data_IF_407977897875
#
_entry.id   IF_407977897875
#
_cell.length_a   1.000
_cell.length_b   1.000
_cell.length_c   1.000
_cell.angle_alpha   90.00
_cell.angle_beta   90.00
_cell.angle_gamma   90.00
#
_symmetry.space_group_name_H-M   'P 1'
#
loop_
_entity.id
_entity.type
_entity.pdbx_description
1 polymer ?
#
# COMPACT_ATOMS: atom_id res chain seq x y z
N UNK A 1 -8.32 7.65 37.76
CA UNK A 1 -7.56 6.35 37.14
C UNK A 1 -8.29 6.17 35.86
N UNK A 2 -7.33 7.51 34.77
CA UNK A 2 -8.08 8.08 33.37
C UNK A 2 -6.83 7.89 32.25
N UNK A 3 -5.35 7.23 32.71
CA UNK A 3 -4.19 7.65 32.05
C UNK A 3 -4.25 6.34 31.35
N UNK A 4 -4.48 5.08 32.24
CA UNK A 4 -4.31 3.85 31.80
C UNK A 4 -4.95 3.30 30.13
N UNK A 5 -6.29 3.92 30.09
CA UNK A 5 -7.21 3.60 29.20
C UNK A 5 -6.75 4.20 27.76
N UNK A 6 -5.95 5.58 27.75
CA UNK A 6 -5.64 6.55 27.14
C UNK A 6 -4.24 6.11 26.14
N UNK A 7 -3.89 5.30 26.91
CA UNK A 7 -2.18 4.85 26.52
C UNK A 7 -2.90 3.47 25.59
N UNK A 8 -3.70 2.75 26.15
CA UNK A 8 -3.82 1.50 25.55
C UNK A 8 -4.77 2.01 24.23
N UNK A 9 -5.88 2.88 24.34
CA UNK A 9 -6.31 3.57 23.06
C UNK A 9 -5.11 4.14 21.81
N UNK A 10 -4.65 4.84 22.49
CA UNK A 10 -3.34 5.46 21.40
C UNK A 10 -2.43 4.29 20.96
N UNK A 11 -1.85 3.20 21.52
CA UNK A 11 -1.58 2.52 21.08
C UNK A 11 -1.86 1.68 20.01
N UNK A 12 -3.51 0.90 20.26
CA UNK A 12 -4.60 0.66 18.84
C UNK A 12 -4.92 1.29 17.81
N UNK A 13 -5.11 2.61 17.93
CA UNK A 13 -4.66 3.43 17.13
C UNK A 13 -3.48 3.41 15.88
N UNK A 14 -2.23 3.62 16.55
CA UNK A 14 -1.13 3.25 15.98
C UNK A 14 -0.97 2.31 15.29
N UNK A 15 -1.29 0.79 15.70
CA UNK A 15 -1.36 -0.49 14.98
C UNK A 15 -2.71 -0.39 14.04
N UNK A 16 -3.25 0.02 13.79
CA UNK A 16 -4.58 0.24 12.97
C UNK A 16 -4.11 0.66 11.99
N UNK A 17 -3.02 2.22 12.04
CA UNK A 17 -2.33 3.03 11.12
C UNK A 17 -1.51 2.23 10.04
N UNK A 18 -0.46 1.15 11.29
CA UNK A 18 0.42 0.47 11.20
C UNK A 18 -0.10 -0.99 9.66
N UNK A 19 -1.55 -1.26 10.12
CA UNK A 19 -2.26 -2.44 9.47
C UNK A 19 -2.10 -1.87 7.86
N UNK A 20 -2.35 -0.27 8.05
CA UNK A 20 -3.72 0.37 6.93
C UNK A 20 -2.09 0.14 5.83
N UNK A 21 -0.71 0.97 6.15
CA UNK A 21 0.17 0.63 5.67
C UNK A 21 0.73 -0.87 5.12
N UNK A 22 0.56 -1.24 5.75
CA UNK A 22 1.29 -2.59 5.22
C UNK A 22 0.14 -3.34 4.22
N UNK A 23 -0.83 -2.82 4.34
CA UNK A 23 -2.55 -3.08 3.22
C UNK A 23 -1.93 -2.18 2.09
N UNK A 24 -1.68 -0.50 1.89
CA UNK A 24 -1.08 -0.09 0.84
C UNK A 24 0.05 -0.67 0.14
N UNK A 25 1.36 -1.13 1.20
CA UNK A 25 2.37 -1.96 0.22
C UNK A 25 2.35 -3.15 -0.45
N UNK A 26 1.16 -3.81 0.36
CA UNK A 26 0.54 -5.39 -0.84
C UNK A 26 0.05 -5.03 -1.61
N UNK A 27 -0.68 -3.90 -2.07
CA UNK A 27 -1.76 -3.50 -2.96
C UNK A 27 -0.29 -2.85 -4.21
N UNK A 28 0.49 -2.28 -3.51
CA UNK A 28 1.92 -1.80 -4.59
C UNK A 28 2.61 -2.81 -4.92
N UNK A 29 2.91 -4.13 -4.31
CA UNK A 29 3.71 -5.19 -4.69
C UNK A 29 2.84 -5.68 -5.66
N UNK A 30 1.32 -6.06 -5.43
CA UNK A 30 0.37 -6.95 -6.38
C UNK A 30 0.47 -5.77 -7.69
N UNK A 31 0.48 -4.62 -7.80
CA UNK A 31 0.80 -3.65 -8.71
C UNK A 31 2.24 -4.21 -9.84
N UNK A 32 2.79 -3.98 -8.74
CA UNK A 32 4.31 -4.21 -9.67
C UNK A 32 4.24 -5.39 -10.37
N UNK A 33 3.93 -6.84 -10.23
CA UNK A 33 3.63 -7.84 -10.56
C UNK A 33 2.99 -7.94 -11.95
N UNK A 34 1.37 -7.35 -11.76
CA UNK A 34 0.68 -6.78 -13.22
C UNK A 34 1.37 -6.26 -14.03
N UNK A 35 2.11 -4.95 -13.52
CA UNK A 35 2.65 -4.06 -14.24
C UNK A 35 3.82 -4.82 -15.23
N UNK A 36 4.82 -5.72 -14.70
CA UNK A 36 5.80 -7.34 -15.02
C UNK A 36 5.62 -8.00 -16.07
N UNK A 37 4.15 -8.07 -15.84
CA UNK A 37 3.45 -9.27 -16.79
C UNK A 37 2.87 -8.16 -17.80
N UNK A 38 2.44 -6.90 -17.84
CA UNK A 38 2.26 -5.91 -18.68
C UNK A 38 3.60 -5.85 -19.90
N UNK A 39 4.65 -5.37 -19.50
CA UNK A 39 6.02 -5.04 -19.66
C UNK A 39 6.07 -6.42 -20.66
N UNK A 40 6.15 -7.72 -19.97
CA UNK A 40 5.98 -8.86 -20.86
C UNK A 40 5.30 -8.91 -22.30
N UNK A 41 3.72 -8.94 -21.97
CA UNK A 41 3.34 -9.04 -23.14
C UNK A 41 3.71 -7.92 -24.46
N UNK A 42 4.19 -6.44 -23.88
CA UNK A 42 4.58 -5.44 -25.14
C UNK A 42 5.71 -5.83 -25.48
N UNK A 43 6.79 -6.59 -24.93
CA UNK A 43 7.84 -6.87 -25.46
C UNK A 43 7.55 -7.70 -26.46
N UNK A 44 6.85 -8.83 -25.94
CA UNK A 44 6.36 -10.07 -26.73
C UNK A 44 5.04 -9.85 -27.29
N UNK A 45 4.59 -9.66 -28.59
CA UNK A 45 3.03 -9.71 -29.01
C UNK A 45 2.81 -10.72 -29.27
N UNK A 46 1.54 -10.61 -28.97
CA UNK A 46 1.14 -11.64 -28.39
C UNK A 46 0.37 -12.41 -29.93
N UNK A 47 0.65 -13.61 -30.23
CA UNK A 47 0.50 -14.39 -31.60
C UNK A 47 -1.24 -14.43 -31.95
N UNK A 48 -1.88 -14.50 -30.92
CA UNK A 48 -3.23 -15.41 -30.83
C UNK A 48 -3.87 -14.08 -29.96
N UNK A 49 -5.55 -14.32 -30.65
CA UNK A 49 -6.55 -13.86 -29.77
C UNK A 49 -6.27 -13.91 -28.21
N UNK A 50 -6.29 -15.11 -27.62
CA UNK A 50 -6.41 -15.83 -26.30
C UNK A 50 -5.07 -15.00 -25.71
N UNK A 51 -4.22 -14.79 -26.29
CA UNK A 51 -3.16 -14.16 -25.51
C UNK A 51 -3.19 -12.08 -25.51
N UNK A 52 -3.94 -11.96 -26.45
CA UNK A 52 -4.52 -10.60 -26.39
C UNK A 52 -5.30 -10.06 -25.68
N UNK A 53 -6.54 -11.20 -25.30
CA UNK A 53 -7.34 -11.05 -24.05
C UNK A 53 -6.84 -11.28 -23.00
N UNK A 54 -6.04 -11.72 -22.54
CA UNK A 54 -5.55 -12.32 -21.35
C UNK A 54 -4.55 -10.86 -21.17
N UNK A 55 -3.58 -10.41 -22.23
CA UNK A 55 -3.48 -8.93 -21.87
C UNK A 55 -4.06 -7.46 -21.73
N UNK A 56 -5.28 -7.46 -21.99
CA UNK A 56 -6.43 -6.82 -21.87
C UNK A 56 -6.58 -7.04 -20.58
N UNK A 57 -7.14 -8.37 -20.04
CA UNK A 57 -7.69 -8.84 -18.65
C UNK A 57 -6.23 -7.96 -17.75
N UNK A 58 -5.06 -8.28 -17.81
CA UNK A 58 -4.13 -7.67 -17.45
C UNK A 58 -4.03 -6.29 -16.60
N UNK A 59 -3.96 -5.14 -18.25
CA UNK A 59 -4.43 -3.98 -17.94
C UNK A 59 -5.63 -3.42 -17.04
N UNK A 60 -6.83 -4.22 -17.42
CA UNK A 60 -8.08 -4.10 -16.60
C UNK A 60 -7.72 -4.20 -15.21
N UNK A 61 -7.32 -5.23 -14.79
CA UNK A 61 -6.52 -5.59 -13.21
C UNK A 61 -6.03 -4.38 -12.21
N UNK A 62 -4.78 -3.76 -13.28
CA UNK A 62 -3.81 -2.76 -12.68
C UNK A 62 -4.63 -1.95 -12.40
N UNK A 63 -5.44 -1.41 -13.78
CA UNK A 63 -6.84 -0.22 -13.29
C UNK A 63 -7.25 -0.18 -12.00
N UNK A 64 -7.74 -1.79 -12.13
CA UNK A 64 -8.08 -1.59 -11.04
C UNK A 64 -7.72 -1.64 -9.24
N UNK A 65 -6.06 -2.56 -9.30
CA UNK A 65 -5.59 -2.23 -8.47
C UNK A 65 -4.95 -1.21 -8.01
N UNK A 66 -4.60 0.08 -8.98
CA UNK A 66 -4.56 1.58 -9.18
C UNK A 66 -5.38 2.36 -8.14
N UNK A 67 -7.44 1.87 -8.49
CA UNK A 67 -7.99 2.57 -7.97
C UNK A 67 -7.93 2.15 -6.78
N UNK A 68 -7.76 1.09 -6.20
CA UNK A 68 -7.77 0.63 -4.79
C UNK A 68 -6.74 1.10 -3.94
N UNK A 69 -5.19 0.94 -4.84
CA UNK A 69 -4.69 2.15 -4.09
C UNK A 69 -4.42 3.54 -3.44
N UNK A 70 -5.08 3.84 -4.93
CA UNK A 70 -5.43 5.34 -3.94
C UNK A 70 -6.55 5.42 -3.08
N UNK A 71 -7.61 4.54 -3.10
CA UNK A 71 -8.60 4.63 -1.86
C UNK A 71 -7.94 4.44 -0.43
N UNK A 72 -7.19 3.01 -0.82
CA UNK A 72 -6.26 2.69 0.46
C UNK A 72 -5.38 4.14 1.39
N UNK A 73 -4.99 5.07 0.17
CA UNK A 73 -3.81 6.22 0.48
C UNK A 73 -4.46 6.84 0.98
N UNK A 74 -5.95 7.35 0.66
CA UNK A 74 -6.79 8.28 1.23
C UNK A 74 -6.91 7.87 2.52
N UNK A 75 -7.66 6.86 2.75
CA UNK A 75 -7.86 5.98 4.34
C UNK A 75 -6.58 6.28 5.11
N UNK A 76 -5.28 5.75 4.69
CA UNK A 76 -4.43 5.93 5.92
C UNK A 76 -4.08 7.27 5.82
N UNK A 77 -3.92 8.29 5.28
CA UNK A 77 -3.64 9.50 5.00
C UNK A 77 -4.93 10.40 6.08
N UNK A 78 -6.05 9.73 6.03
CA UNK A 78 -7.18 10.09 6.78
C UNK A 78 -6.97 9.91 8.28
N UNK A 79 -6.49 8.47 8.78
CA UNK A 79 -6.62 7.79 10.09
C UNK A 79 -5.32 8.54 10.54
N UNK A 80 -3.98 8.93 9.62
CA UNK A 80 -2.85 10.14 10.60
C UNK A 80 -3.37 11.45 10.70
N UNK A 81 -4.08 11.50 10.14
CA UNK A 81 -4.45 13.62 10.31
C UNK A 81 -5.78 12.93 11.34
N UNK A 82 -6.34 12.18 11.65
CA UNK A 82 -7.62 11.92 12.95
C UNK A 82 -6.65 11.13 13.72
N UNK A 83 -5.57 10.42 14.04
CA UNK A 83 -4.39 10.55 15.16
C UNK A 83 -3.37 11.75 15.43
N UNK A 84 -2.84 12.13 14.29
CA UNK A 84 -2.40 13.44 15.10
C UNK A 84 -3.44 14.87 15.25
N UNK A 85 -4.95 14.66 15.25
CA UNK A 85 -5.61 16.11 15.87
C UNK A 85 -6.38 15.18 16.87
N UNK A 86 -6.21 13.89 17.29
CA UNK A 86 -6.61 13.53 18.61
C UNK A 86 -5.63 13.81 19.73
N UNK A 87 -4.35 13.72 19.49
CA UNK A 87 -3.52 12.87 20.29
C UNK A 87 -2.27 14.02 20.40
N UNK A 88 -2.58 15.22 19.50
CA UNK A 88 -1.41 16.60 19.61
C UNK A 88 -0.32 15.83 19.25
N UNK A 89 0.14 14.93 18.66
CA UNK A 89 1.43 14.40 18.15
C UNK A 89 1.29 13.90 16.67
N UNK A 90 2.37 13.88 15.78
CA UNK A 90 2.38 13.34 14.72
C UNK A 90 2.96 12.43 15.22
N UNK A 91 2.82 10.88 14.78
CA UNK A 91 2.70 9.52 15.10
C UNK A 91 4.61 9.16 14.84
N UNK A 92 5.03 10.42 13.87
CA UNK A 92 6.51 9.72 13.65
C UNK A 92 6.51 8.96 12.25
N UNK A 93 6.32 9.41 11.01
CA UNK A 93 5.86 8.31 10.28
C UNK A 93 7.42 7.66 10.20
N UNK A 94 7.00 6.60 9.51
CA UNK A 94 8.00 5.49 8.91
C UNK A 94 9.00 6.04 7.96
N UNK A 95 9.94 7.52 7.94
CA UNK A 95 10.35 7.57 7.60
C UNK A 95 11.85 8.45 8.42
N UNK A 96 12.29 7.83 9.53
CA UNK A 96 13.62 7.45 9.97
C UNK A 96 14.01 6.34 10.38
N UNK A 97 13.49 5.58 10.26
CA UNK A 97 14.26 3.77 10.30
C UNK A 97 13.93 2.67 9.23
N UNK A 98 13.84 2.74 8.39
CA UNK A 98 12.81 1.47 7.66
C UNK A 98 13.42 1.35 6.36
N UNK A 99 13.99 2.49 5.80
CA UNK A 99 14.87 2.79 4.41
C UNK A 99 16.25 2.16 4.68
N UNK A 100 16.67 1.29 5.57
CA UNK A 100 18.00 1.17 5.81
C UNK A 100 17.26 -0.81 6.58
N UNK A 101 17.25 -1.51 5.09
CA UNK A 101 17.37 -2.85 5.03
C UNK A 101 16.64 -4.07 3.74
N UNK A 102 17.23 -2.86 2.84
CA UNK A 102 16.36 -4.16 1.45
C UNK A 102 18.13 -3.72 0.45
N UNK A 103 18.91 -3.27 1.28
CA UNK A 103 20.13 -2.95 0.01
C UNK A 103 20.96 -3.87 0.48
N UNK A 104 21.26 -5.05 1.57
CA UNK A 104 22.57 -5.75 1.89
C UNK A 104 22.00 -7.27 2.13
N UNK A 105 21.72 -7.48 1.30
CA UNK A 105 21.66 -9.11 0.99
C UNK A 105 22.07 -9.72 -0.49
N UNK A 106 23.51 -9.75 -0.74
CA UNK A 106 23.95 -10.04 -1.72
C UNK A 106 23.79 -10.50 -3.22
#
# INVERSE_FOLDING_TARGET
MFFIRLKDSKEVHKSLIGDREVNVQHIEKVIRVYEAIDQFYRRYPCPTRKENDLAESNRKMIREWKSTLEVARKRLAQAEREYNNKYGESRGGIDGNLAIKWSEER
#
